data_IF_634897203188
#
_entry.id   IF_634897203188
#
_cell.length_a   1.000
_cell.length_b   1.000
_cell.length_c   1.000
_cell.angle_alpha   90.00
_cell.angle_beta   90.00
_cell.angle_gamma   90.00
#
_symmetry.space_group_name_H-M   'P 1'
#
loop_
_entity.id
_entity.type
_entity.pdbx_description
1 polymer ?
#
# COMPACT_ATOMS: atom_id res chain seq x y z
N UNK A 1 -0.27 -13.82 20.20
CA UNK A 1 0.09 -13.15 19.02
C UNK A 1 -1.21 -12.95 18.23
N UNK A 2 -1.29 -11.60 18.01
CA UNK A 2 -2.70 -11.25 17.20
C UNK A 2 -2.23 -10.96 15.49
N UNK A 3 -1.74 -12.44 14.83
CA UNK A 3 -2.03 -12.14 13.20
C UNK A 3 -3.25 -11.65 12.57
N UNK A 4 -3.62 -10.67 12.09
CA UNK A 4 -4.93 -10.41 12.11
C UNK A 4 -4.78 -10.09 10.08
N UNK A 5 -5.37 -11.43 9.73
CA UNK A 5 -5.45 -12.25 8.53
C UNK A 5 -6.83 -11.25 8.16
N UNK A 6 -6.64 -10.25 7.07
CA UNK A 6 -8.07 -9.74 6.93
C UNK A 6 -8.57 -9.97 5.67
N UNK A 7 -8.24 -11.17 4.84
CA UNK A 7 -8.71 -11.49 3.56
C UNK A 7 -10.62 -12.30 4.11
N UNK A 8 -11.40 -11.75 3.06
CA UNK A 8 -12.00 -12.02 2.75
C UNK A 8 -13.14 -11.82 1.75
N UNK A 9 -12.69 -12.41 0.48
CA UNK A 9 -13.80 -12.37 -0.96
C UNK A 9 -14.41 -11.29 -1.38
N UNK A 10 -13.73 -11.00 -2.25
CA UNK A 10 -14.38 -10.52 -3.38
C UNK A 10 -15.40 -9.35 -3.70
N UNK A 11 -15.63 -8.03 -2.67
CA UNK A 11 -16.34 -7.01 -2.45
C UNK A 11 -15.27 -6.21 -1.92
N UNK A 12 -15.18 -5.01 -2.00
CA UNK A 12 -14.68 -4.02 -1.57
C UNK A 12 -15.43 -3.32 -0.18
N UNK A 13 -14.22 -3.71 0.75
CA UNK A 13 -14.80 -3.39 2.21
C UNK A 13 -13.31 -2.92 2.96
N UNK A 14 -13.85 -1.56 3.20
CA UNK A 14 -12.85 -0.98 4.22
C UNK A 14 -13.02 -1.76 5.26
N UNK A 15 -11.75 -2.25 6.07
CA UNK A 15 -11.52 -2.80 7.58
C UNK A 15 -10.83 -1.78 8.24
N UNK A 16 -11.82 -1.30 9.29
CA UNK A 16 -10.95 -1.10 10.78
C UNK A 16 -10.21 -1.44 12.17
N UNK A 17 -9.48 -1.43 12.58
CA UNK A 17 -8.72 -1.91 13.36
C UNK A 17 -8.73 -1.14 14.81
N UNK A 18 -8.84 -1.36 15.70
CA UNK A 18 -8.62 -1.19 17.12
C UNK A 18 -7.57 -1.61 17.83
N UNK A 19 -6.97 -1.10 19.11
CA UNK A 19 -6.16 -1.51 19.65
C UNK A 19 -6.51 -1.33 21.53
N UNK A 20 -7.12 -2.33 21.63
CA UNK A 20 -7.81 -2.09 23.24
C UNK A 20 -6.70 -2.56 24.10
N UNK A 21 -5.60 -1.86 25.33
CA UNK A 21 -5.26 -1.82 25.94
C UNK A 21 -5.29 -3.26 27.17
N UNK A 22 -4.03 -3.95 27.55
CA UNK A 22 -3.88 -5.29 28.19
C UNK A 22 -4.86 -4.32 29.85
N UNK A 23 -5.23 -5.89 29.61
CA UNK A 23 -6.32 -5.65 31.08
C UNK A 23 -5.74 -4.72 33.00
N UNK A 24 -6.48 -3.95 33.02
CA UNK A 24 -6.22 -2.73 34.04
C UNK A 24 -7.26 -3.96 35.09
N UNK A 25 -6.64 -4.39 36.24
CA UNK A 25 -6.98 -4.78 37.44
C UNK A 25 -7.21 -3.49 38.17
N UNK A 26 -8.80 -3.65 38.58
CA UNK A 26 -8.60 -2.64 39.68
C UNK A 26 -8.67 -3.42 41.46
N UNK A 27 -7.89 -2.81 41.89
CA UNK A 27 -8.38 -2.85 43.80
C UNK A 27 -9.01 -1.73 43.88
N UNK A 28 -10.19 -2.32 44.90
CA UNK A 28 -10.67 -0.84 45.76
C UNK A 28 -10.54 0.42 46.11
N UNK A 29 -12.33 1.04 45.45
CA UNK A 29 -11.67 2.87 46.09
C UNK A 29 -11.81 2.87 47.35
N UNK A 30 -11.09 3.89 47.60
CA UNK A 30 -10.79 4.97 48.60
C UNK A 30 -11.39 6.25 48.08
N UNK A 31 -12.01 7.46 49.06
CA UNK A 31 -12.94 8.27 48.90
C UNK A 31 -12.54 9.44 47.68
N UNK A 32 -13.46 10.22 47.25
CA UNK A 32 -13.50 10.98 46.13
C UNK A 32 -12.83 12.64 46.67
N UNK A 33 -11.96 13.22 46.02
CA UNK A 33 -11.46 14.30 46.06
C UNK A 33 -11.58 15.31 45.14
N UNK A 34 -12.34 16.12 45.23
CA UNK A 34 -13.06 17.49 43.93
C UNK A 34 -12.55 17.99 43.49
N UNK A 35 -11.20 18.29 43.81
CA UNK A 35 -10.52 19.68 43.22
C UNK A 35 -9.62 19.09 41.92
N UNK A 36 -9.20 17.68 41.49
CA UNK A 36 -8.71 17.80 40.27
C UNK A 36 -8.97 17.65 39.01
N UNK A 37 -10.18 18.21 38.44
CA UNK A 37 -10.61 18.41 37.10
C UNK A 37 -9.92 19.55 36.62
N UNK A 38 -8.78 19.46 36.63
CA UNK A 38 -8.21 20.33 35.61
C UNK A 38 -7.45 19.64 34.04
N UNK A 39 -8.91 20.03 33.43
CA UNK A 39 -8.30 19.68 31.89
C UNK A 39 -7.68 18.13 31.51
N UNK A 40 -8.43 17.38 32.02
CA UNK A 40 -8.54 15.58 31.03
C UNK A 40 -8.88 15.94 29.75
N UNK A 41 -7.98 15.88 28.93
CA UNK A 41 -8.01 16.17 27.71
C UNK A 41 -8.47 14.37 27.25
N UNK A 42 -9.97 14.48 26.56
CA UNK A 42 -9.98 12.96 26.63
C UNK A 42 -9.06 12.51 25.56
N UNK A 43 -7.67 11.93 25.94
CA UNK A 43 -6.76 11.50 24.75
C UNK A 43 -7.07 10.34 24.08
N UNK A 44 -8.01 9.99 23.23
CA UNK A 44 -8.57 9.13 22.37
C UNK A 44 -7.20 7.99 22.83
N UNK A 45 -7.72 6.65 22.95
CA UNK A 45 -6.78 6.14 23.75
C UNK A 45 -6.47 4.97 22.68
N UNK A 46 -6.82 4.92 21.52
CA UNK A 46 -6.88 4.31 20.29
C UNK A 46 -6.68 5.20 19.01
N UNK A 47 -5.78 4.70 17.96
CA UNK A 47 -5.82 5.87 16.62
C UNK A 47 -6.53 4.27 16.16
N UNK A 48 -7.46 4.73 14.87
CA UNK A 48 -8.37 3.99 13.87
C UNK A 48 -7.97 4.18 12.87
N UNK A 49 -7.36 3.19 11.90
CA UNK A 49 -7.09 3.19 10.90
C UNK A 49 -8.01 2.16 9.96
N UNK A 50 -7.86 3.24 8.79
CA UNK A 50 -9.07 2.56 7.49
C UNK A 50 -8.40 1.83 6.54
N UNK A 51 -8.05 0.54 6.21
CA UNK A 51 -7.25 0.06 4.95
C UNK A 51 -7.96 -0.36 3.82
N UNK A 52 -7.47 0.13 3.16
CA UNK A 52 -8.33 -0.21 1.48
C UNK A 52 -7.36 -0.39 0.20
N UNK A 53 -7.13 -1.17 -0.85
CA UNK A 53 -6.26 -1.13 -1.93
C UNK A 53 -6.87 -1.79 -2.95
N UNK A 54 -6.38 -2.00 -4.27
CA UNK A 54 -6.62 -2.36 -5.30
C UNK A 54 -7.94 -1.78 -5.94
N UNK A 55 -8.11 -1.04 -5.80
CA UNK A 55 -9.08 0.24 -6.05
C UNK A 55 -9.99 0.46 -7.76
N UNK A 56 -8.54 0.24 -8.20
CA UNK A 56 -8.26 0.07 -9.98
C UNK A 56 -9.01 0.70 -10.93
N UNK A 57 -9.27 2.10 -10.01
CA UNK A 57 -10.37 3.61 -10.43
C UNK A 57 -11.76 3.27 -10.73
N UNK A 58 -12.05 1.72 -9.92
CA UNK A 58 -13.14 2.21 -9.39
C UNK A 58 -14.04 2.53 -8.32
N UNK A 59 -12.91 3.44 -8.00
CA UNK A 59 -13.52 4.60 -5.95
C UNK A 59 -15.06 5.07 -6.84
N UNK A 60 -15.63 5.77 -8.01
CA UNK A 60 -17.00 6.28 -8.51
C UNK A 60 -17.98 4.86 -7.75
N UNK A 61 -17.58 4.11 -8.09
CA UNK A 61 -18.57 2.57 -7.71
C UNK A 61 -18.83 2.02 -6.83
N UNK A 62 -17.93 2.50 -5.76
CA UNK A 62 -18.08 2.11 -4.59
C UNK A 62 -19.31 2.64 -3.92
N UNK A 63 -19.98 1.75 -3.52
CA UNK A 63 -21.67 1.73 -2.92
C UNK A 63 -21.92 1.17 -1.49
N UNK A 64 -20.41 1.45 -1.12
CA UNK A 64 -20.58 1.27 0.60
C UNK A 64 -19.75 2.85 1.27
N UNK A 65 -20.45 3.16 2.36
CA UNK A 65 -19.46 4.53 2.91
C UNK A 65 -18.02 3.41 3.63
N UNK A 66 -17.17 4.30 3.41
CA UNK A 66 -15.77 4.09 3.70
C UNK A 66 -15.92 5.05 5.13
N UNK A 67 -15.62 3.58 6.32
CA UNK A 67 -16.00 3.97 7.53
C UNK A 67 -14.98 5.24 8.17
N UNK A 68 -15.47 5.44 9.29
CA UNK A 68 -14.13 6.95 9.89
C UNK A 68 -13.51 6.13 10.38
N UNK A 69 -12.39 7.17 10.37
CA UNK A 69 -11.22 6.59 10.83
C UNK A 69 -10.10 7.35 11.29
N UNK A 70 -8.60 7.73 11.36
CA UNK A 70 -8.12 8.68 12.25
C UNK A 70 -7.28 8.47 10.83
N UNK A 71 -6.87 7.91 10.30
CA UNK A 71 -5.85 7.16 9.15
C UNK A 71 -6.44 6.64 8.09
N UNK A 72 -6.48 6.64 6.82
CA UNK A 72 -6.82 6.45 5.69
C UNK A 72 -5.32 5.57 5.01
N UNK A 73 -5.63 4.62 4.68
CA UNK A 73 -4.44 3.91 3.94
C UNK A 73 -4.73 3.42 2.79
N UNK A 74 -4.28 3.55 1.73
CA UNK A 74 -4.29 2.43 0.44
C UNK A 74 -3.30 2.25 -0.06
N UNK A 75 -3.16 0.93 -0.06
CA UNK A 75 -2.37 -0.47 -0.21
C UNK A 75 -1.34 -0.74 -1.93
N UNK A 76 -1.86 0.31 -2.69
CA UNK A 76 -1.83 0.28 -4.07
C UNK A 76 -2.75 -0.10 -4.73
N UNK A 77 -2.57 -0.24 -6.20
CA UNK A 77 -3.35 -0.11 -7.25
C UNK A 77 -4.89 0.41 -7.22
N UNK A 78 -4.23 1.29 -7.01
CA UNK A 78 -5.83 2.78 -7.08
C UNK A 78 -6.06 3.13 -8.54
N UNK A 79 -5.01 3.17 -9.53
CA UNK A 79 -5.32 3.06 -11.14
C UNK A 79 -5.50 1.89 -11.93
N UNK A 80 -5.88 1.85 -13.02
CA UNK A 80 -5.48 0.48 -13.99
C UNK A 80 -4.13 0.54 -14.60
N UNK A 81 -3.73 1.55 -15.17
CA UNK A 81 -1.78 1.83 -15.93
C UNK A 81 -1.63 2.94 -15.49
N UNK A 82 -1.76 3.84 -14.38
CA UNK A 82 -1.19 4.86 -13.69
C UNK A 82 -1.44 6.00 -15.19
N UNK A 83 -2.24 6.11 -15.51
CA UNK A 83 -2.53 7.77 -16.22
C UNK A 83 -2.73 8.42 -15.47
N UNK A 84 -2.87 9.92 -16.28
CA UNK A 84 -2.88 10.90 -15.34
C UNK A 84 -4.26 11.08 -14.97
N UNK A 85 -4.92 11.02 -15.64
CA UNK A 85 -6.33 11.38 -15.46
C UNK A 85 -6.69 10.36 -14.63
N UNK A 86 -6.58 9.22 -14.43
CA UNK A 86 -6.64 8.24 -13.21
C UNK A 86 -6.52 8.14 -12.11
N UNK A 87 -5.25 9.14 -12.01
CA UNK A 87 -4.69 9.38 -10.90
C UNK A 87 -5.45 11.02 -10.63
N UNK A 88 -5.89 11.75 -11.35
CA UNK A 88 -6.64 12.69 -10.52
C UNK A 88 -8.03 12.44 -10.31
N UNK A 89 -8.41 12.08 -11.02
CA UNK A 89 -9.98 11.01 -10.46
C UNK A 89 -9.66 10.32 -8.76
N UNK A 90 -8.23 8.83 -8.81
CA UNK A 90 -8.18 9.11 -7.35
C UNK A 90 -7.83 10.28 -6.54
N UNK A 91 -7.41 11.01 -6.69
CA UNK A 91 -7.02 12.62 -5.35
C UNK A 91 -8.27 13.02 -5.24
N UNK A 92 -9.30 13.24 -6.15
CA UNK A 92 -10.17 14.02 -6.06
C UNK A 92 -11.21 12.89 -5.18
N UNK A 93 -11.13 11.45 -5.28
CA UNK A 93 -12.18 10.94 -4.66
C UNK A 93 -11.34 10.80 -3.27
N UNK A 94 -10.30 9.94 -2.93
CA UNK A 94 -9.77 10.35 -1.72
C UNK A 94 -9.43 12.35 -1.10
N UNK A 95 -9.72 12.88 -1.33
CA UNK A 95 -9.74 14.33 -0.53
C UNK A 95 -11.04 14.43 0.10
N UNK A 96 -11.99 13.79 -0.53
CA UNK A 96 -13.35 13.62 -0.11
C UNK A 96 -13.70 13.12 0.94
N UNK A 97 -12.73 12.09 1.54
CA UNK A 97 -12.83 11.46 2.78
C UNK A 97 -12.91 12.13 3.80
N UNK A 98 -12.92 11.73 4.69
CA UNK A 98 -12.99 12.64 5.98
C UNK A 98 -11.83 12.03 7.17
N UNK A 99 -11.43 11.65 6.64
CA UNK A 99 -9.58 10.98 7.46
C UNK A 99 -8.62 12.09 7.57
N UNK A 100 -7.92 12.40 8.72
CA UNK A 100 -6.81 13.47 8.62
C UNK A 100 -5.60 13.51 8.04
N UNK A 101 -5.87 11.65 8.25
CA UNK A 101 -4.42 11.65 7.42
C UNK A 101 -4.82 10.32 6.09
N UNK A 102 -4.05 10.76 4.98
CA UNK A 102 -4.51 9.59 4.17
C UNK A 102 -2.78 9.04 3.38
N UNK A 103 -2.52 8.04 3.69
CA UNK A 103 -1.46 7.31 3.50
C UNK A 103 -1.61 6.19 2.29
N UNK A 104 -0.60 6.60 1.22
CA UNK A 104 -0.59 5.84 -0.14
C UNK A 104 0.50 5.51 -0.58
N UNK A 105 0.55 4.01 -1.09
CA UNK A 105 1.27 3.56 -1.99
C UNK A 105 1.17 2.94 -3.15
N UNK A 106 2.17 3.26 -4.08
CA UNK A 106 1.98 2.57 -5.55
C UNK A 106 1.84 1.17 -5.27
N UNK A 107 1.27 0.47 -6.42
CA UNK A 107 1.18 -1.19 -6.80
C UNK A 107 1.81 -1.44 -8.51
N UNK A 108 1.43 -2.77 -8.71
CA UNK A 108 1.50 -2.84 -10.09
C UNK A 108 0.74 -1.75 -11.23
N UNK A 109 -0.45 -1.69 -10.99
CA UNK A 109 -0.95 -0.90 -12.25
C UNK A 109 -0.56 0.87 -12.04
N UNK A 110 0.45 1.37 -11.42
CA UNK A 110 0.57 2.30 -11.28
C UNK A 110 1.80 2.40 -12.36
N UNK A 111 2.17 2.67 -13.58
CA UNK A 111 3.13 2.64 -14.22
C UNK A 111 3.96 3.44 -14.27
N UNK A 112 3.37 4.65 -14.24
CA UNK A 112 3.65 5.96 -14.56
C UNK A 112 5.00 6.58 -13.14
N UNK A 113 4.98 5.75 -11.80
CA UNK A 113 5.29 5.99 -10.60
C UNK A 113 6.70 5.38 -10.48
N UNK A 114 6.71 4.56 -11.61
CA UNK A 114 8.14 3.55 -11.25
C UNK A 114 8.96 3.97 -12.78
N UNK A 115 9.76 4.55 -12.28
CA UNK A 115 11.14 5.34 -12.83
C UNK A 115 11.99 3.92 -13.84
N UNK A 116 12.00 3.08 -13.32
CA UNK A 116 12.99 2.21 -13.59
C UNK A 116 12.02 1.12 -15.06
N UNK A 117 10.97 1.75 -14.97
CA UNK A 117 9.90 1.15 -16.36
C UNK A 117 9.80 2.15 -17.20
N UNK A 118 9.65 3.83 -16.98
CA UNK A 118 9.83 4.65 -17.71
C UNK A 118 11.38 5.38 -18.65
N UNK A 119 12.46 4.43 -17.66
CA UNK A 119 13.19 4.18 -17.88
C UNK A 119 14.45 3.68 -19.38
N UNK A 120 13.43 2.32 -19.68
CA UNK A 120 14.14 1.51 -20.82
C UNK A 120 13.49 2.17 -22.39
N UNK A 121 12.47 2.98 -22.17
CA UNK A 121 12.06 4.02 -23.20
C UNK A 121 12.79 5.50 -22.95
N UNK A 122 13.68 5.77 -22.49
CA UNK A 122 14.87 6.62 -22.71
C UNK A 122 15.89 6.28 -22.56
N UNK A 123 16.45 6.01 -23.70
CA UNK A 123 17.86 6.08 -24.68
C UNK A 123 18.57 5.82 -23.37
N UNK A 124 19.39 4.34 -23.04
CA UNK A 124 20.71 3.97 -22.87
C UNK A 124 21.67 4.68 -24.34
N UNK A 125 22.35 5.06 -23.94
CA UNK A 125 23.40 5.37 -24.95
C UNK A 125 24.71 4.48 -25.39
N UNK A 126 23.86 2.72 -24.94
CA UNK A 126 25.09 1.61 -25.19
C UNK A 126 24.42 0.45 -25.41
N UNK A 127 23.11 0.15 -25.58
CA UNK A 127 22.53 -0.92 -26.13
C UNK A 127 22.22 -1.13 -27.41
N UNK A 128 23.30 -1.31 -28.36
CA UNK A 128 23.31 -1.64 -30.02
C UNK A 128 23.29 -3.50 -30.07
N UNK A 129 22.08 -3.54 -29.41
CA UNK A 129 21.45 -5.30 -29.26
C UNK A 129 20.55 -4.75 -30.93
N UNK A 130 21.54 -5.24 -31.97
CA UNK A 130 20.44 -5.11 -33.38
C UNK A 130 19.95 -6.68 -33.24
N UNK A 131 18.11 -6.27 -34.15
CA UNK A 131 17.00 -7.31 -34.39
C UNK A 131 16.21 -8.29 -33.62
N UNK A 132 15.18 -7.91 -32.80
CA UNK A 132 13.91 -7.83 -32.82
C UNK A 132 13.08 -7.02 -32.17
N UNK A 133 12.44 -6.22 -33.28
CA UNK A 133 11.26 -4.70 -32.66
C UNK A 133 10.37 -4.99 -31.65
N UNK A 134 10.91 -5.65 -30.28
CA UNK A 134 9.44 -5.39 -29.91
C UNK A 134 9.99 -4.55 -28.71
N UNK A 135 9.55 -2.93 -28.28
CA UNK A 135 9.36 -2.27 -27.79
C UNK A 135 8.99 -3.01 -25.88
N UNK A 136 9.78 -2.55 -25.17
CA UNK A 136 8.94 -2.95 -23.72
C UNK A 136 7.73 -2.77 -23.59
N UNK A 137 6.77 -2.04 -24.25
CA UNK A 137 5.48 -2.26 -24.39
C UNK A 137 4.91 -3.30 -24.57
N UNK A 138 5.60 -4.30 -25.60
CA UNK A 138 4.58 -4.92 -26.29
C UNK A 138 4.67 -6.16 -25.27
N UNK A 139 5.32 -6.35 -24.33
CA UNK A 139 5.54 -7.55 -23.42
C UNK A 139 4.39 -7.23 -21.96
N UNK A 140 3.81 -6.06 -22.13
CA UNK A 140 3.36 -5.60 -21.06
C UNK A 140 1.58 -6.13 -21.67
N UNK A 141 1.07 -7.29 -20.99
CA UNK A 141 -0.16 -7.52 -21.45
C UNK A 141 -0.87 -6.17 -20.93
N UNK A 142 -1.66 -6.13 -21.96
CA UNK A 142 -2.78 -5.07 -22.08
C UNK A 142 -4.01 -5.22 -20.79
N UNK A 143 -4.49 -6.48 -20.42
CA UNK A 143 -5.65 -6.58 -19.43
C UNK A 143 -6.64 -5.48 -20.06
N UNK A 144 -7.00 -5.65 -21.63
CA UNK A 144 -8.06 -4.73 -22.15
C UNK A 144 -7.84 -2.93 -22.16
N UNK A 145 -6.46 -2.75 -21.65
CA UNK A 145 -6.45 -1.49 -22.07
C UNK A 145 -5.81 -0.98 -23.22
N UNK A 146 -6.12 -0.05 -24.04
CA UNK A 146 -5.53 0.10 -25.34
C UNK A 146 -4.21 0.40 -25.37
N UNK A 147 -3.01 0.24 -25.91
CA UNK A 147 -1.90 -0.01 -25.69
C UNK A 147 -1.04 1.68 -26.08
N UNK A 148 -1.82 2.50 -26.28
CA UNK A 148 -1.57 3.87 -27.11
C UNK A 148 -1.83 4.44 -24.98
N UNK A 149 -2.64 4.34 -24.38
CA UNK A 149 -2.95 4.37 -23.02
C UNK A 149 -1.58 4.15 -21.92
N UNK A 150 -0.94 2.59 -22.15
CA UNK A 150 -0.19 2.60 -21.85
C UNK A 150 1.21 3.20 -22.02
N UNK A 151 1.53 3.64 -23.08
CA UNK A 151 2.40 3.96 -23.90
C UNK A 151 2.31 5.81 -23.50
N UNK A 152 1.23 6.61 -23.11
CA UNK A 152 1.24 7.97 -22.77
C UNK A 152 1.65 7.87 -21.17
N UNK A 153 1.40 6.82 -20.05
CA UNK A 153 1.00 6.78 -18.74
C UNK A 153 2.78 6.36 -18.36
N UNK A 154 3.60 5.81 -19.29
CA UNK A 154 4.89 5.32 -18.68
C UNK A 154 5.73 7.00 -19.45
N UNK A 155 5.17 7.56 -19.83
CA UNK A 155 6.24 8.50 -20.93
C UNK A 155 5.53 9.73 -19.57
N UNK A 156 4.52 9.75 -18.50
CA UNK A 156 3.98 10.81 -17.87
C UNK A 156 4.81 11.13 -16.97
N UNK A 157 5.58 12.32 -17.10
CA UNK A 157 6.79 12.78 -15.80
C UNK A 157 5.98 13.35 -14.60
N UNK A 158 6.61 13.71 -13.64
CA UNK A 158 6.19 14.41 -12.28
C UNK A 158 4.70 13.62 -11.16
N UNK A 159 4.11 12.38 -12.08
CA UNK A 159 2.41 12.33 -11.89
C UNK A 159 2.25 11.86 -10.16
N UNK A 160 2.99 11.75 -9.15
CA UNK A 160 3.41 11.79 -8.30
C UNK A 160 2.18 13.14 -7.14
N UNK A 161 3.25 14.55 -8.16
CA UNK A 161 2.68 15.39 -7.60
C UNK A 161 0.62 15.69 -7.76
N UNK A 162 0.27 14.97 -8.66
CA UNK A 162 -1.10 15.02 -9.04
C UNK A 162 -1.94 14.86 -7.28
N UNK A 163 -0.84 13.81 -6.51
CA UNK A 163 -1.68 12.88 -5.44
C UNK A 163 -1.39 14.18 -4.35
N UNK A 164 -2.15 15.48 -4.34
CA UNK A 164 -1.88 16.65 -3.42
C UNK A 164 -2.92 16.33 -2.53
N UNK A 165 -3.91 15.61 -2.45
CA UNK A 165 -4.78 14.89 -0.99
C UNK A 165 -4.57 13.94 -0.08
N UNK A 166 -3.51 13.83 -0.44
CA UNK A 166 -2.66 12.22 0.32
C UNK A 166 -1.43 12.23 0.52
N UNK A 167 -0.28 11.37 1.37
CA UNK A 167 0.93 11.51 1.56
C UNK A 167 1.38 10.38 0.66
N UNK A 168 2.10 10.38 -0.37
CA UNK A 168 2.68 9.17 -1.00
C UNK A 168 3.80 8.79 -0.54
N UNK A 169 3.63 7.41 -0.04
CA UNK A 169 5.00 6.79 0.21
C UNK A 169 5.70 5.99 -0.78
N UNK A 170 6.96 5.71 -0.59
CA UNK A 170 7.74 5.21 -1.60
C UNK A 170 9.45 4.72 -1.05
N UNK A 171 9.14 3.90 -0.21
CA UNK A 171 10.74 3.55 0.16
C UNK A 171 10.66 4.82 1.55
N UNK A 172 9.84 5.21 2.37
CA UNK A 172 9.84 6.04 3.19
C UNK A 172 8.75 5.65 4.37
N UNK A 173 9.41 6.33 5.45
CA UNK A 173 8.65 6.75 6.73
C UNK A 173 7.88 7.69 6.89
N UNK A 174 6.89 7.95 7.72
CA UNK A 174 5.88 8.70 8.33
C UNK A 174 6.08 8.30 9.97
N UNK A 175 5.89 9.25 10.62
CA UNK A 175 5.43 9.02 12.05
C UNK A 175 4.44 9.99 12.15
N UNK A 176 3.15 9.07 12.62
CA UNK A 176 1.76 9.33 12.96
C UNK A 176 0.94 8.87 14.18
N UNK A 177 0.80 10.03 15.28
CA UNK A 177 0.64 9.38 16.88
C UNK A 177 1.18 8.80 17.13
N UNK A 178 2.50 9.01 17.02
CA UNK A 178 3.74 8.20 17.62
C UNK A 178 4.01 7.13 17.11
N UNK A 179 3.06 6.21 15.96
CA UNK A 179 3.30 5.01 15.30
C UNK A 179 4.67 5.00 13.75
N UNK A 180 5.34 4.46 14.10
CA UNK A 180 5.92 4.99 12.33
C UNK A 180 5.20 3.84 11.63
N UNK A 181 4.85 4.45 10.58
CA UNK A 181 4.38 3.87 9.79
C UNK A 181 5.53 3.70 7.89
N UNK A 182 5.66 2.41 7.63
CA UNK A 182 6.73 2.58 6.24
C UNK A 182 6.27 2.08 5.01
N UNK A 183 6.07 2.24 4.26
CA UNK A 183 5.33 2.04 2.57
C UNK A 183 6.48 2.13 1.38
N UNK A 184 5.97 0.99 0.67
CA UNK A 184 6.95 0.11 -0.14
C UNK A 184 6.30 -0.25 -1.16
N UNK A 185 6.24 0.15 -1.80
CA UNK A 185 5.48 -0.46 -3.49
C UNK A 185 6.23 -1.65 -4.79
N UNK A 186 7.81 -2.12 -3.50
CA UNK A 186 8.04 -2.90 -4.92
C UNK A 186 6.77 -4.89 -4.40
N UNK A 187 7.26 -5.72 -5.50
CA UNK A 187 6.96 -6.61 -5.31
C UNK A 187 7.55 -7.35 -6.28
N UNK A 188 7.67 -9.10 -5.45
CA UNK A 188 8.07 -10.38 -6.55
C UNK A 188 7.58 -10.43 -8.02
N UNK A 189 8.29 -10.37 -9.16
CA UNK A 189 7.78 -10.27 -10.42
C UNK A 189 6.33 -11.04 -10.82
N UNK A 190 5.67 -10.23 -11.46
CA UNK A 190 4.70 -10.80 -11.75
C UNK A 190 4.37 -10.09 -12.91
N UNK A 191 4.04 -10.49 -14.29
CA UNK A 191 3.41 -9.47 -15.85
C UNK A 191 4.49 -9.14 -16.13
N UNK A 192 5.53 -8.71 -15.65
CA UNK A 192 6.37 -7.23 -15.98
C UNK A 192 5.40 -6.11 -15.90
N UNK A 193 4.72 -5.43 -14.79
CA UNK A 193 4.30 -4.82 -14.49
C UNK A 193 4.98 -3.64 -13.18
N UNK A 194 4.95 -2.81 -13.01
CA UNK A 194 5.67 -1.84 -12.58
C UNK A 194 6.19 -2.20 -10.96
N UNK A 195 7.67 -2.11 -10.43
CA UNK A 195 7.75 -1.97 -9.20
C UNK A 195 8.03 -3.97 -8.46
N UNK A 196 8.60 -4.54 -10.10
CA UNK A 196 8.64 -5.85 -10.09
C UNK A 196 10.04 -5.62 -9.85
N UNK A 197 10.29 -6.80 -8.81
CA UNK A 197 11.81 -7.25 -8.52
C UNK A 197 11.59 -8.86 -8.38
N UNK A 198 12.25 -9.54 -9.06
CA UNK A 198 13.18 -10.97 -9.23
C UNK A 198 13.02 -11.46 -7.45
N UNK A 199 12.37 -12.66 -7.02
CA UNK A 199 12.34 -13.38 -5.90
C UNK A 199 13.65 -13.49 -5.78
N UNK A 200 14.33 -13.65 -4.60
CA UNK A 200 15.40 -13.85 -3.79
C UNK A 200 16.15 -12.67 -3.32
N UNK A 201 17.31 -12.53 -3.75
CA UNK A 201 17.99 -11.93 -3.15
C UNK A 201 17.68 -10.43 -3.48
N UNK A 202 17.21 -9.80 -4.67
CA UNK A 202 16.70 -8.29 -5.18
C UNK A 202 15.47 -8.20 -4.38
N UNK A 203 14.45 -9.13 -4.37
CA UNK A 203 13.25 -8.64 -2.95
C UNK A 203 14.23 -8.61 -2.07
N UNK A 204 15.03 -9.40 -1.42
CA UNK A 204 15.45 -9.20 0.14
C UNK A 204 16.01 -7.83 0.01
N UNK A 205 17.07 -7.29 -0.73
CA UNK A 205 17.43 -6.15 -0.64
C UNK A 205 16.86 -4.73 -0.88
N UNK A 206 15.31 -4.73 -1.39
CA UNK A 206 14.53 -3.89 -1.24
C UNK A 206 13.76 -4.00 0.14
N UNK A 207 13.43 -5.25 0.46
CA UNK A 207 12.75 -5.63 2.19
C UNK A 207 14.13 -5.29 3.06
N UNK A 208 15.53 -5.25 3.25
CA UNK A 208 16.43 -4.87 4.25
C UNK A 208 16.15 -3.06 4.16
N UNK A 209 15.31 -2.23 3.18
CA UNK A 209 15.97 -1.03 4.09
C UNK A 209 14.57 -0.33 4.66
N UNK A 210 13.83 -1.43 4.92
CA UNK A 210 12.61 -1.36 5.83
C UNK A 210 13.37 -1.25 7.63
N UNK A 211 13.25 -0.38 8.08
CA UNK A 211 13.48 0.09 9.52
C UNK A 211 12.94 -1.16 10.46
N UNK A 212 13.47 -1.79 11.32
CA UNK A 212 13.59 -2.37 12.48
C UNK A 212 12.42 -2.33 13.46
N UNK A 213 12.33 -0.39 13.72
CA UNK A 213 11.29 0.05 14.40
C UNK A 213 9.91 -0.07 13.72
N UNK A 214 9.71 -0.54 12.49
CA UNK A 214 8.23 -0.01 11.90
C UNK A 214 7.43 -0.55 13.03
N UNK A 215 6.14 0.35 13.47
CA UNK A 215 5.05 -0.14 13.88
C UNK A 215 4.02 -0.82 13.03
N UNK A 216 3.87 0.04 11.57
CA UNK A 216 2.81 -0.30 10.72
C UNK A 216 3.95 -0.65 9.36
N UNK A 217 3.60 -1.76 8.61
CA UNK A 217 4.40 -2.04 7.17
C UNK A 217 3.16 -1.57 6.81
N UNK A 218 3.72 -1.05 5.19
CA UNK A 218 2.52 -0.85 4.27
C UNK A 218 3.39 -1.44 2.96
N UNK A 219 2.94 -2.39 2.41
CA UNK A 219 3.52 -2.91 1.16
C UNK A 219 2.50 -3.56 0.10
N UNK A 220 2.93 -3.37 -1.14
CA UNK A 220 1.62 -3.84 -2.16
C UNK A 220 1.40 -5.31 -2.27
N UNK A 221 2.48 -6.41 -2.06
CA UNK A 221 2.51 -7.59 -2.36
C UNK A 221 2.03 -8.02 -0.52
N UNK A 222 1.66 -9.11 -0.48
CA UNK A 222 1.43 -9.86 0.63
C UNK A 222 2.67 -10.99 1.04
N UNK A 223 3.10 -11.10 2.23
CA UNK A 223 4.15 -12.37 2.63
C UNK A 223 3.36 -13.43 2.28
N UNK A 224 4.20 -14.61 1.94
CA UNK A 224 3.80 -15.44 1.64
C UNK A 224 3.27 -16.38 3.09
N UNK A 225 1.96 -17.13 2.98
CA UNK A 225 1.09 -17.89 3.77
C UNK A 225 0.06 -16.66 4.45
N UNK A 226 0.14 -15.46 3.94
CA UNK A 226 -1.22 -14.48 4.49
C UNK A 226 -1.84 -13.94 3.44
N UNK A 227 -2.84 -13.83 3.36
CA UNK A 227 -3.78 -12.95 2.30
C UNK A 227 -2.94 -13.22 0.89
N UNK A 228 -2.32 -14.66 0.30
CA UNK A 228 -2.01 -14.94 -0.64
C UNK A 228 -2.07 -15.82 -1.75
N UNK A 229 -3.20 -16.26 -1.60
CA UNK A 229 -3.81 -17.77 -1.97
C UNK A 229 -4.30 -17.96 -3.09
N UNK A 230 -3.79 -17.49 -4.49
CA UNK A 230 -4.85 -17.83 -5.28
C UNK A 230 -5.85 -18.71 -5.42
N UNK A 231 -7.04 -18.12 -6.07
CA UNK A 231 -7.69 -19.25 -7.05
C UNK A 231 -7.26 -20.55 -7.64
N UNK A 232 -5.77 -20.41 -8.09
CA UNK A 232 -5.12 -21.63 -8.95
C UNK A 232 -4.89 -22.63 -7.98
N UNK A 233 -4.74 -22.11 -6.37
CA UNK A 233 -4.13 -23.16 -5.41
C UNK A 233 -2.31 -22.75 -5.15
N UNK A 234 -2.45 -21.94 -5.93
CA UNK A 234 -0.54 -21.09 -5.97
C UNK A 234 -0.80 -20.42 -4.83
N UNK A 235 0.39 -20.16 -3.94
CA UNK A 235 0.80 -19.07 -3.53
C UNK A 235 1.66 -18.01 -4.10
N UNK A 236 0.90 -16.46 -4.22
CA UNK A 236 1.98 -15.74 -4.66
C UNK A 236 2.37 -14.96 -3.71
N UNK A 237 2.22 -14.67 -2.33
CA UNK A 237 3.38 -13.71 -1.39
C UNK A 237 4.92 -13.97 -1.41
N UNK A 238 5.25 -13.33 -0.75
CA UNK A 238 6.51 -13.35 -1.07
C UNK A 238 7.18 -13.72 0.13
N UNK A 239 8.49 -14.45 -0.24
CA UNK A 239 8.82 -15.47 1.38
C UNK A 239 10.12 -15.29 2.21
N UNK A 240 11.08 -13.91 0.90
CA UNK A 240 11.69 -12.93 1.64
C UNK A 240 11.21 -12.22 2.69
N UNK A 241 10.21 -11.55 2.44
CA UNK A 241 9.20 -10.75 2.94
C UNK A 241 8.41 -11.18 4.31
N UNK A 242 8.07 -12.25 3.90
CA UNK A 242 8.05 -13.38 5.37
C UNK A 242 8.93 -13.20 6.33
N UNK A 243 10.32 -13.25 6.30
CA UNK A 243 11.14 -13.52 6.97
C UNK A 243 11.30 -12.58 7.21
N UNK A 244 11.61 -11.16 6.83
CA UNK A 244 11.25 -9.84 6.98
C UNK A 244 10.75 -9.69 8.29
N UNK A 245 9.50 -9.46 7.96
CA UNK A 245 8.02 -9.31 9.03
C UNK A 245 8.48 -10.36 10.54
N UNK A 246 8.58 -11.43 9.83
CA UNK A 246 8.40 -12.26 11.45
C UNK A 246 9.85 -12.37 12.07
N UNK A 247 11.02 -12.10 11.62
CA UNK A 247 12.51 -11.76 12.20
C UNK A 247 13.37 -11.06 12.26
N UNK A 248 12.72 -10.05 11.51
CA UNK A 248 13.63 -8.44 11.34
C UNK A 248 12.73 -7.22 11.90
N UNK A 249 11.54 -7.35 11.56
CA UNK A 249 11.15 -5.93 11.29
C UNK A 249 9.92 -6.39 12.76
N UNK A 250 9.19 -7.49 12.76
CA UNK A 250 8.18 -7.52 13.48
C UNK A 250 7.01 -6.53 13.77
N UNK A 251 6.38 -5.72 12.81
CA UNK A 251 5.55 -4.80 13.04
C UNK A 251 4.36 -5.23 13.49
N UNK A 252 3.31 -4.33 14.14
CA UNK A 252 2.17 -4.51 14.89
C UNK A 252 0.84 -5.16 13.83
N UNK A 253 1.05 -4.24 12.81
CA UNK A 253 0.54 -4.51 11.89
C UNK A 253 0.81 -4.24 10.00
N UNK A 254 0.75 -5.18 9.69
CA UNK A 254 1.23 -5.41 8.15
C UNK A 254 -0.12 -5.17 7.53
N UNK A 255 -0.23 -4.20 6.31
CA UNK A 255 -1.48 -3.95 5.49
C UNK A 255 -0.95 -4.16 3.97
N UNK A 256 -1.11 -4.42 2.96
CA UNK A 256 -1.31 -5.13 1.91
C UNK A 256 -2.46 -5.48 1.21
N UNK A 257 -2.16 -5.14 -0.45
CA UNK A 257 -3.45 -5.79 -1.36
C UNK A 257 -2.97 -6.59 -2.20
N UNK A 258 -2.78 -6.97 -3.51
CA UNK A 258 -2.37 -7.17 -4.64
C UNK A 258 -3.01 -8.58 -5.05
N UNK A 259 -3.41 -9.21 -4.29
CA UNK A 259 -4.46 -10.58 -4.15
C UNK A 259 -5.80 -10.44 -3.62
N UNK A 260 -6.71 -10.93 -4.65
CA UNK A 260 -7.90 -10.16 -4.81
C UNK A 260 -8.74 -11.49 -4.11
N UNK A 261 -8.02 -12.95 -4.09
CA UNK A 261 -9.20 -13.91 -3.64
C UNK A 261 -9.39 -14.20 -2.02
#
# INVERSE_FOLDING_TARGET
>A
MASLVLTESSQLMAKSFEKLPDKIMYPYAEPYDIQKHVFSSCQKSAVRFVCMSDTHSLTPHIRFDIPYGDVFIHAGDFTRCGREEEVVDFNNWIGQLPHKHKLVIAGNHELSFDRTFTHPLGSSPGDRATHTGTSLIDQIPTLGIPKDNIAEAVKTTNIKNCLTNCIYLEDQEIILYGLKIYGTPWQPEFCKWAFNVPRGEACLSKWDQIPSDTDILVTHTPPVGHGDLCCSGIRAGCVELLTTVQHRVRPKYHVFGHIHE
#
